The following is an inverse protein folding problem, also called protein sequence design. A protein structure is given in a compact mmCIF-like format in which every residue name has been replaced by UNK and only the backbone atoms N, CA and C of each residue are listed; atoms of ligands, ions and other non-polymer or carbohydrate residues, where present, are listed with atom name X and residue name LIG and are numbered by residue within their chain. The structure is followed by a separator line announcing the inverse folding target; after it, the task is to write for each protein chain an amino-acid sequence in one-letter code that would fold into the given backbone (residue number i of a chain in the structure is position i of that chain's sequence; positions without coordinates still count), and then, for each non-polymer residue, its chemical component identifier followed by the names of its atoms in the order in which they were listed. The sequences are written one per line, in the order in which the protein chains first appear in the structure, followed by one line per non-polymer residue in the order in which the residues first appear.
data_IF_084347132262
#
_entry.id   IF_084347132262
#
_cell.length_a   1.000
_cell.length_b   1.000
_cell.length_c   1.000
_cell.angle_alpha   90.00
_cell.angle_beta   90.00
_cell.angle_gamma   90.00
#
_symmetry.space_group_name_H-M   'P 1'
#
loop_
_entity.id
_entity.type
_entity.pdbx_description
1 polymer ?
#
# COMPACT_ATOMS: atom_id res chain seq x y z
N UNK A 1 -17.63 19.77 -1.90
CA UNK A 1 -17.46 18.55 -1.90
C UNK A 1 -17.54 17.56 -2.91
N UNK A 2 -18.81 17.95 -3.63
CA UNK A 2 -19.29 16.88 -4.83
C UNK A 2 -18.32 17.27 -6.10
N UNK A 3 -17.60 18.20 -6.28
CA UNK A 3 -16.80 18.12 -7.31
C UNK A 3 -15.37 18.11 -6.80
N UNK A 4 -15.26 17.84 -5.42
CA UNK A 4 -13.54 17.25 -4.83
C UNK A 4 -13.84 15.81 -5.60
N UNK A 5 -14.88 14.95 -4.85
CA UNK A 5 -15.12 13.92 -5.27
C UNK A 5 -15.03 12.81 -6.52
N UNK A 6 -15.74 13.72 -7.43
CA UNK A 6 -15.77 14.03 -8.66
C UNK A 6 -14.23 13.81 -9.77
N UNK A 7 -13.54 14.56 -9.02
CA UNK A 7 -12.27 14.64 -9.70
C UNK A 7 -11.06 13.73 -8.92
N UNK A 8 -11.68 13.43 -7.69
CA UNK A 8 -10.96 12.05 -7.38
C UNK A 8 -11.27 10.69 -8.02
N UNK A 9 -12.53 10.81 -8.01
CA UNK A 9 -13.02 9.46 -9.03
C UNK A 9 -12.82 9.18 -10.48
N UNK A 10 -12.55 10.94 -10.75
CA UNK A 10 -11.89 10.56 -12.41
C UNK A 10 -10.61 10.46 -12.44
N UNK A 11 -9.44 10.59 -10.92
CA UNK A 11 -8.34 10.30 -11.48
C UNK A 11 -7.86 9.12 -10.74
N UNK A 12 -8.75 8.34 -10.03
CA UNK A 12 -9.02 6.94 -10.24
C UNK A 12 -9.66 6.19 -11.16
N UNK A 13 -10.38 6.80 -11.88
CA UNK A 13 -10.49 5.52 -13.21
C UNK A 13 -9.52 5.92 -13.91
N UNK A 14 -8.87 7.23 -14.65
CA UNK A 14 -7.66 7.47 -14.98
C UNK A 14 -6.35 6.25 -14.86
N UNK A 15 -6.19 6.01 -13.39
CA UNK A 15 -5.47 5.47 -12.87
C UNK A 15 -5.77 3.69 -12.98
N UNK A 16 -6.77 3.48 -12.86
CA UNK A 16 -7.50 2.10 -13.23
C UNK A 16 -7.53 1.50 -14.76
N UNK A 17 -7.33 2.74 -15.84
CA UNK A 17 -6.83 2.44 -17.18
C UNK A 17 -5.62 2.32 -17.26
N UNK A 18 -4.32 2.60 -16.80
CA UNK A 18 -3.21 2.53 -16.70
C UNK A 18 -2.44 0.49 -15.86
N UNK A 19 -3.42 0.65 -15.20
CA UNK A 19 -3.26 -0.89 -14.81
C UNK A 19 -3.40 -1.94 -15.21
N UNK A 20 -4.44 -1.64 -16.33
CA UNK A 20 -5.08 -2.74 -17.14
C UNK A 20 -3.56 -3.02 -18.23
N UNK A 21 -2.75 -2.09 -18.67
CA UNK A 21 -1.53 -2.25 -19.57
C UNK A 21 -0.46 -2.76 -19.15
N UNK A 22 -0.37 -2.87 -18.15
CA UNK A 22 1.07 -3.36 -17.07
C UNK A 22 1.31 -4.80 -17.59
N UNK A 23 0.88 -5.70 -18.66
CA UNK A 23 0.96 -7.10 -19.04
C UNK A 23 1.77 -7.58 -19.07
N UNK A 24 3.06 -7.93 -18.36
CA UNK A 24 4.48 -9.11 -18.11
C UNK A 24 4.40 -10.03 -17.05
N UNK A 25 4.98 -10.91 -17.14
CA UNK A 25 5.68 -12.03 -16.45
C UNK A 25 6.34 -11.58 -15.58
N UNK A 26 5.66 -10.75 -14.48
CA UNK A 26 6.64 -10.30 -13.22
C UNK A 26 5.90 -10.12 -11.80
N UNK A 27 6.54 -10.14 -11.27
CA UNK A 27 5.94 -9.88 -9.49
C UNK A 27 5.44 -8.64 -9.52
N UNK A 28 3.93 -8.70 -9.37
CA UNK A 28 2.84 -7.62 -9.14
C UNK A 28 1.89 -7.84 -8.08
N UNK A 29 1.67 -6.77 -7.31
CA UNK A 29 0.76 -6.23 -6.44
C UNK A 29 -0.42 -5.28 -7.47
N UNK A 30 -1.77 -5.82 -7.38
CA UNK A 30 -2.74 -4.95 -8.05
C UNK A 30 -3.80 -5.05 -7.49
N UNK A 31 -4.60 -3.86 -6.86
CA UNK A 31 -5.78 -3.55 -6.54
C UNK A 31 -6.99 -2.44 -6.10
N UNK A 32 -8.19 -2.76 -6.79
CA UNK A 32 -9.07 -1.74 -6.19
C UNK A 32 -9.79 -2.04 -5.11
N UNK A 33 -10.05 -1.49 -3.99
CA UNK A 33 -10.56 -2.40 -2.47
C UNK A 33 -11.02 -1.45 -1.40
N UNK A 34 -11.94 -1.34 -1.04
CA UNK A 34 -11.87 -0.45 0.42
C UNK A 34 -11.58 -2.12 1.26
N UNK A 35 -10.98 -0.87 2.33
CA UNK A 35 -10.40 -1.23 3.49
C UNK A 35 -10.83 -0.86 4.96
N UNK A 36 -11.27 -1.27 5.92
CA UNK A 36 -10.99 -0.95 7.26
C UNK A 36 -10.50 -1.55 8.73
N UNK A 37 -10.06 -0.37 9.28
CA UNK A 37 -9.16 -0.23 10.22
C UNK A 37 -10.08 -0.80 11.27
N UNK A 38 -9.63 -2.02 12.62
CA UNK A 38 -9.94 -2.65 13.93
C UNK A 38 -9.35 -1.57 15.10
N UNK A 39 -10.59 -1.64 15.69
CA UNK A 39 -10.54 -0.84 17.10
C UNK A 39 -9.16 -1.92 17.78
N UNK A 40 -9.68 -3.06 17.68
CA UNK A 40 -8.33 -3.75 18.17
C UNK A 40 -7.21 -4.46 17.44
N UNK A 41 -6.19 -4.88 17.83
CA UNK A 41 -5.20 -4.86 16.91
C UNK A 41 -5.37 -5.87 16.25
N UNK A 42 -6.14 -6.68 16.14
CA UNK A 42 -6.58 -7.89 15.50
C UNK A 42 -8.11 -7.65 14.62
N UNK A 43 -7.95 -7.91 13.16
CA UNK A 43 -9.30 -7.93 12.75
C UNK A 43 -9.99 -9.36 12.42
N UNK A 44 -10.86 -9.51 12.67
CA UNK A 44 -11.73 -10.78 12.43
C UNK A 44 -12.80 -10.37 11.44
N UNK A 45 -13.69 -11.38 10.57
CA UNK A 45 -14.21 -11.14 10.10
C UNK A 45 -16.08 -10.72 10.76
N UNK A 46 -16.14 -9.89 9.97
CA UNK A 46 -17.80 -9.24 11.21
C UNK A 46 -17.37 -8.92 12.27
N UNK A 47 -16.16 -8.41 12.68
CA UNK A 47 -15.65 -6.89 13.43
C UNK A 47 -15.96 -5.56 13.23
N UNK A 48 -16.77 -4.81 14.26
CA UNK A 48 -17.12 -3.27 13.88
C UNK A 48 -15.44 -2.31 13.38
N UNK A 49 -16.17 -1.95 11.85
CA UNK A 49 -14.85 -0.58 11.25
C UNK A 49 -15.11 0.30 11.99
N UNK A 50 -13.54 0.85 12.56
CA UNK A 50 -13.54 2.35 12.38
C UNK A 50 -12.96 3.42 11.98
N UNK A 51 -12.64 2.86 10.90
CA UNK A 51 -11.95 3.76 9.71
C UNK A 51 -12.55 3.57 8.30
N UNK A 52 -12.99 3.63 7.67
CA UNK A 52 -13.11 2.87 6.42
C UNK A 52 -12.46 4.29 5.13
N UNK A 53 -11.83 3.43 4.57
CA UNK A 53 -10.75 3.80 2.73
C UNK A 53 -10.67 3.36 2.27
N UNK A 54 -10.62 4.19 0.87
CA UNK A 54 -10.74 3.02 -0.64
C UNK A 54 -8.96 3.01 -0.76
N UNK A 55 -8.81 2.27 -1.27
CA UNK A 55 -7.32 2.01 -1.79
C UNK A 55 -6.88 1.19 -3.51
N UNK A 56 -6.14 1.93 -4.38
CA UNK A 56 -6.30 1.50 -5.67
C UNK A 56 -4.78 1.55 -5.48
N UNK A 57 -4.31 0.03 -6.14
CA UNK A 57 -2.80 0.01 -5.93
C UNK A 57 -2.33 -1.01 -7.04
N UNK A 58 -1.06 -0.74 -7.70
CA UNK A 58 -0.57 -1.13 -8.92
C UNK A 58 0.83 -0.98 -8.84
N UNK A 59 1.53 -2.16 -8.21
CA UNK A 59 2.95 -2.29 -8.30
C UNK A 59 3.52 -3.44 -9.08
N UNK A 60 5.15 -3.01 -9.67
CA UNK A 60 5.88 -4.00 -10.16
C UNK A 60 6.72 -4.31 -9.38
N UNK A 61 7.83 -5.30 -8.66
CA UNK A 61 8.88 -5.34 -7.73
C UNK A 61 9.64 -5.52 -8.87
N UNK A 62 11.19 -4.48 -8.67
CA UNK A 62 11.95 -4.79 -8.90
C UNK A 62 13.25 -5.50 -8.77
N UNK A 63 13.04 -7.14 -9.71
CA UNK A 63 13.55 -8.38 -9.27
C UNK A 63 14.55 -8.35 -10.88
N UNK A 64 15.63 -8.07 -11.25
CA UNK A 64 16.28 -8.45 -12.39
C UNK A 64 16.72 -7.12 -13.21
N UNK A 65 16.48 -7.21 -14.15
CA UNK A 65 16.62 -5.83 -15.22
C UNK A 65 14.92 -5.20 -15.45
N UNK A 66 14.46 -5.73 -14.64
CA UNK A 66 13.18 -4.51 -14.55
C UNK A 66 13.14 -3.38 -13.41
N UNK A 67 12.44 -2.26 -14.26
CA UNK A 67 12.58 -0.78 -13.40
C UNK A 67 11.13 -1.37 -12.35
N UNK A 68 11.31 -0.80 -10.71
CA UNK A 68 9.89 -0.77 -10.21
C UNK A 68 9.37 0.44 -11.29
N UNK A 69 8.00 -0.15 -10.64
CA UNK A 69 6.88 0.80 -11.76
C UNK A 69 5.39 0.72 -10.28
N UNK A 70 5.02 1.84 -10.58
CA UNK A 70 3.38 1.83 -9.60
C UNK A 70 3.42 3.17 -9.05
N UNK A 71 1.64 3.02 -7.96
CA UNK A 71 1.32 3.89 -7.36
C UNK A 71 0.47 3.36 -6.10
N UNK A 72 0.71 3.85 -5.38
CA UNK A 72 -0.18 3.73 -4.30
C UNK A 72 -1.23 4.89 -4.01
N UNK A 73 -2.57 4.84 -4.16
CA UNK A 73 -3.70 5.77 -4.24
C UNK A 73 -4.75 5.47 -3.13
N UNK A 74 -4.52 6.50 -1.90
CA UNK A 74 -5.90 6.15 -1.21
C UNK A 74 -6.88 6.96 -0.67
N UNK A 75 -8.05 7.45 -0.82
CA UNK A 75 -8.93 8.01 -0.12
C UNK A 75 -10.26 7.79 0.85
N UNK A 76 -10.62 8.65 1.27
CA UNK A 76 -11.94 8.50 2.19
C UNK A 76 -13.15 9.11 1.35
N UNK A 77 -14.24 8.94 1.76
CA UNK A 77 -15.32 9.65 1.64
C UNK A 77 -15.48 11.24 2.03
N UNK A 78 -14.61 11.36 2.99
CA UNK A 78 -14.59 12.69 3.26
C UNK A 78 -14.04 13.75 2.33
N UNK A 79 -13.08 13.51 0.96
CA UNK A 79 -12.56 13.78 0.57
C UNK A 79 -10.64 14.05 0.78
N UNK A 80 -10.58 13.22 2.02
CA UNK A 80 -9.17 13.28 2.39
C UNK A 80 -8.43 12.26 1.26
N UNK A 81 -6.98 12.10 0.35
CA UNK A 81 -6.68 11.23 -0.57
C UNK A 81 -5.02 11.62 -0.18
N UNK A 82 -4.36 10.51 -0.42
CA UNK A 82 -2.64 11.02 -0.77
C UNK A 82 -2.64 9.44 -1.94
N UNK A 83 -1.36 9.93 -2.66
CA UNK A 83 -0.49 9.36 -3.63
C UNK A 83 1.34 8.79 -3.12
N UNK A 84 1.43 7.57 -3.20
CA UNK A 84 3.09 7.44 -3.35
C UNK A 84 3.31 7.25 -4.84
N UNK A 85 4.42 7.61 -5.20
CA UNK A 85 4.70 7.26 -6.69
C UNK A 85 5.95 6.20 -6.32
N UNK A 86 5.41 4.51 -6.87
CA UNK A 86 6.59 3.77 -6.47
C UNK A 86 7.45 4.00 -7.89
N UNK A 87 7.90 4.57 -8.57
CA UNK A 87 8.69 4.66 -9.29
C UNK A 87 10.29 5.16 -9.39
N UNK A 88 10.11 6.30 -7.68
CA UNK A 88 11.27 6.38 -7.27
C UNK A 88 11.46 5.16 -5.95
N UNK A 89 12.18 4.25 -6.39
CA UNK A 89 13.17 3.17 -5.89
C UNK A 89 14.53 3.94 -4.76
N UNK A 90 14.72 5.66 -4.88
CA UNK A 90 15.10 5.79 -3.32
C UNK A 90 14.35 6.05 -2.04
N UNK A 91 12.95 6.26 -2.73
CA UNK A 91 12.08 6.83 -0.98
C UNK A 91 11.05 5.69 -1.29
N UNK A 92 10.81 4.69 -2.00
CA UNK A 92 9.86 4.20 -2.24
C UNK A 92 10.24 2.37 -3.00
N UNK A 93 9.75 1.07 -2.29
CA UNK A 93 9.59 0.00 -2.38
C UNK A 93 8.66 -1.04 -2.75
N UNK A 94 8.75 -1.99 -3.98
CA UNK A 94 7.89 -3.21 -3.66
C UNK A 94 8.48 -4.39 -3.50
N UNK A 95 8.38 -5.06 -2.68
CA UNK A 95 8.85 -6.55 -2.40
C UNK A 95 7.66 -7.66 -2.11
N UNK A 96 7.68 -8.60 -3.06
CA UNK A 96 6.21 -9.48 -3.33
C UNK A 96 7.52 -10.39 -2.73
N UNK A 97 7.21 -11.56 -1.87
CA UNK A 97 7.81 -12.33 -1.70
C UNK A 97 7.15 -14.06 -1.70
N UNK A 98 7.98 -14.77 -1.33
CA UNK A 98 7.42 -16.19 -2.39
C UNK A 98 6.03 -16.62 -1.83
N UNK A 99 6.15 -16.28 -0.38
CA UNK A 99 4.68 -16.48 0.78
C UNK A 99 3.33 -16.22 0.36
N UNK A 100 3.17 -15.05 -0.93
CA UNK A 100 2.63 -14.14 -1.53
C UNK A 100 2.45 -12.61 -0.51
N UNK A 101 3.06 -12.88 0.37
CA UNK A 101 3.27 -11.52 0.87
C UNK A 101 3.97 -10.19 0.32
N UNK A 102 3.64 -8.89 0.02
CA UNK A 102 4.10 -8.13 0.05
C UNK A 102 4.05 -7.11 0.73
N UNK A 103 5.26 -6.60 0.60
CA UNK A 103 5.90 -5.42 1.24
C UNK A 103 6.37 -3.99 0.35
N UNK A 104 5.13 -2.82 0.25
CA UNK A 104 5.35 -1.68 -0.26
C UNK A 104 5.06 -0.44 0.37
N UNK A 105 5.71 0.80 -0.44
CA UNK A 105 5.05 1.90 -0.06
C UNK A 105 6.11 3.01 -0.23
N UNK A 106 6.26 3.69 0.70
CA UNK A 106 7.37 4.84 0.32
C UNK A 106 6.86 6.29 0.88
N UNK A 107 7.40 7.24 -0.17
CA UNK A 107 7.01 8.98 0.20
C UNK A 107 5.72 9.12 -0.07
N UNK A 108 4.68 9.33 0.72
CA UNK A 108 3.73 10.59 0.33
C UNK A 108 3.95 11.44 -0.24
N UNK A 109 3.71 11.29 -1.96
CA UNK A 109 4.28 12.67 -3.01
C UNK A 109 3.51 13.39 -2.93
N UNK A 110 1.98 13.30 -3.10
CA UNK A 110 1.27 13.99 -3.14
C UNK A 110 -0.58 13.80 -2.66
N UNK A 111 -1.41 15.11 -2.24
CA UNK A 111 -2.34 14.45 -1.04
C UNK A 111 -2.76 15.65 -0.60
N UNK A 112 -4.03 15.79 -0.02
CA UNK A 112 -4.65 16.92 0.86
C UNK A 112 -4.60 16.93 2.03
N UNK A 113 -3.45 16.36 2.73
CA UNK A 113 -3.69 15.91 4.16
C UNK A 113 -2.20 16.18 4.51
N UNK A 114 -2.08 15.98 6.09
CA UNK A 114 -0.87 16.08 6.56
C UNK A 114 0.10 15.22 6.36
N UNK A 115 0.02 14.17 5.57
CA UNK A 115 0.81 12.71 5.25
C UNK A 115 1.53 12.90 4.26
N UNK A 116 1.40 14.32 3.65
CA UNK A 116 2.34 14.08 2.04
C UNK A 116 3.75 14.85 2.93
N UNK A 117 4.51 14.18 2.35
CA UNK A 117 6.02 13.95 2.80
C UNK A 117 6.60 13.61 3.80
N UNK A 118 5.16 12.32 4.42
CA UNK A 118 5.85 10.85 5.35
C UNK A 118 5.99 9.85 4.41
N UNK A 119 6.63 8.98 5.34
CA UNK A 119 6.99 7.61 4.88
C UNK A 119 5.91 7.38 5.96
N UNK A 120 5.50 5.79 4.69
CA UNK A 120 4.17 5.11 4.96
C UNK A 120 4.61 3.63 4.44
N UNK A 121 4.52 2.40 5.11
CA UNK A 121 4.38 1.37 4.70
C UNK A 121 2.95 0.39 4.33
N UNK A 122 3.33 -0.57 3.61
CA UNK A 122 1.93 -1.13 3.44
C UNK A 122 2.71 -2.75 3.48
N UNK A 123 1.94 -3.53 4.34
CA UNK A 123 2.35 -4.82 4.48
C UNK A 123 0.94 -5.92 4.07
N UNK A 124 0.55 -6.53 3.36
CA UNK A 124 -0.41 -6.91 2.55
C UNK A 124 -0.31 -8.50 2.26
N UNK A 125 -1.42 -9.06 2.23
CA UNK A 125 -1.43 -10.38 2.16
C UNK A 125 -3.05 -10.86 1.45
N UNK A 126 -2.55 -11.10 -0.02
CA UNK A 126 -3.69 -11.98 -0.82
C UNK A 126 -3.51 -13.39 -0.15
N UNK A 127 -5.36 -13.66 0.43
CA UNK A 127 -5.78 -14.24 0.72
C UNK A 127 -6.12 -15.78 -0.20
N UNK A 128 -6.47 -15.38 -1.65
CA UNK A 128 -6.25 -16.35 -2.62
C UNK A 128 -7.64 -16.61 -3.39
N UNK A 129 -8.12 -17.11 -3.77
CA UNK A 129 -9.49 -17.89 -5.04
C UNK A 129 -9.42 -19.37 -4.46
N UNK A 130 -10.89 -19.56 -3.66
CA UNK A 130 -11.79 -18.92 -3.39
C UNK A 130 -11.19 -18.61 -1.66
N UNK A 131 -10.80 -17.97 -1.09
CA UNK A 131 -10.31 -17.77 -0.02
C UNK A 131 -11.03 -17.57 1.35
N UNK A 132 -10.79 -18.38 2.11
CA UNK A 132 -11.22 -18.68 3.71
C UNK A 132 -10.81 -17.12 4.40
N UNK A 133 -10.26 -16.69 4.14
CA UNK A 133 -9.04 -15.36 5.02
C UNK A 133 -9.84 -13.89 3.56
N UNK A 134 -9.74 -12.81 4.41
CA UNK A 134 -10.55 -11.79 4.36
C UNK A 134 -8.72 -11.16 3.95
N UNK A 135 -8.41 -10.75 2.41
CA UNK A 135 -7.32 -10.19 2.49
C UNK A 135 -7.07 -9.12 3.72
N UNK A 136 -5.83 -9.11 4.10
CA UNK A 136 -5.68 -8.24 5.18
C UNK A 136 -4.05 -7.41 5.36
N UNK A 137 -4.29 -6.88 6.00
CA UNK A 137 -2.71 -5.61 5.59
C UNK A 137 -2.73 -4.93 6.99
N UNK A 138 -1.52 -4.24 7.01
CA UNK A 138 -0.77 -3.20 8.17
C UNK A 138 -0.52 -2.23 7.43
N UNK A 139 -0.93 -1.06 7.68
CA UNK A 139 -0.08 0.48 7.47
C UNK A 139 0.47 0.23 8.56
N UNK A 140 1.53 1.61 8.10
CA UNK A 140 2.96 1.82 8.74
C UNK A 140 2.77 3.03 9.03
N UNK A 141 3.24 4.14 9.72
CA UNK A 141 3.83 5.17 9.63
C UNK A 141 4.95 5.14 10.56
N UNK A 142 6.18 5.92 9.58
CA UNK A 142 7.58 5.72 10.19
C UNK A 142 8.02 6.39 11.04
N UNK A 143 7.46 7.76 10.71
CA UNK A 143 7.83 8.98 11.56
C UNK A 143 6.46 10.18 11.27
N UNK A 144 6.23 10.74 12.56
CA UNK A 144 5.84 12.40 12.20
C UNK A 144 6.45 13.48 11.66
N UNK A 145 7.87 13.01 11.45
CA UNK A 145 8.28 14.13 10.69
C UNK A 145 8.31 14.44 9.18
N UNK A 146 8.59 15.44 8.71
CA UNK A 146 8.46 14.94 7.07
C UNK A 146 10.02 15.47 6.28
N UNK A 147 10.30 14.43 5.79
CA UNK A 147 10.86 14.32 4.90
C UNK A 147 12.51 13.49 5.09
N UNK A 148 11.68 13.03 6.53
CA UNK A 148 13.25 12.15 7.42
C UNK A 148 13.78 10.90 6.83
N UNK A 149 15.63 11.67 6.56
CA UNK A 149 16.00 10.24 6.13
C UNK A 149 15.74 9.29 7.31
N UNK A 150 15.85 9.40 8.45
CA UNK A 150 15.66 8.26 9.33
C UNK A 150 14.32 7.61 8.76
N UNK A 151 13.32 8.05 8.91
CA UNK A 151 12.19 7.38 8.14
C UNK A 151 12.14 6.80 7.10
N UNK A 152 12.93 7.16 6.04
CA UNK A 152 13.33 6.73 4.99
C UNK A 152 14.13 5.38 5.07
N UNK A 153 15.20 5.80 6.03
CA UNK A 153 16.41 3.88 6.26
C UNK A 153 15.28 3.53 7.07
N UNK A 154 14.70 3.23 8.11
CA UNK A 154 14.19 2.89 8.62
C UNK A 154 12.53 1.99 7.72
N UNK A 155 12.10 2.99 6.59
CA UNK A 155 10.84 2.73 5.90
C UNK A 155 12.03 1.01 4.86
N UNK A 156 12.87 1.59 3.99
CA UNK A 156 13.58 0.62 3.45
C UNK A 156 13.75 -0.44 4.15
N UNK A 157 14.63 -0.42 5.26
CA UNK A 157 15.00 -1.73 6.20
C UNK A 157 13.93 -2.46 6.60
N UNK A 158 12.83 -1.91 7.20
CA UNK A 158 11.52 -2.85 7.35
C UNK A 158 11.09 -3.35 5.86
N UNK A 159 11.00 -2.79 4.67
CA UNK A 159 10.46 -3.58 3.40
C UNK A 159 11.09 -4.80 3.16
N UNK A 160 12.81 -4.36 3.37
CA UNK A 160 13.70 -5.69 2.73
C UNK A 160 13.13 -6.73 4.23
N UNK A 161 13.44 -6.53 5.23
CA UNK A 161 13.41 -7.35 6.55
C UNK A 161 12.16 -7.84 7.18
N UNK A 162 11.31 -6.71 6.90
CA UNK A 162 9.87 -6.67 7.84
C UNK A 162 10.18 -6.77 9.11
N UNK A 163 11.27 -6.20 9.96
CA UNK A 163 11.45 -5.81 11.34
C UNK A 163 11.11 -4.61 11.16
N UNK A 164 10.10 -4.35 12.13
CA UNK A 164 9.90 -2.50 12.62
C UNK A 164 10.72 -2.06 13.29
N UNK A 165 11.05 -0.56 13.28
CA UNK A 165 12.37 -0.10 13.54
C UNK A 165 11.79 0.27 15.72
N UNK A 166 12.82 -0.42 16.18
CA UNK A 166 13.00 -1.25 17.26
C UNK A 166 12.91 0.30 18.48
N UNK A 167 13.62 1.54 17.94
CA UNK A 167 13.81 2.15 18.76
C UNK A 167 14.41 4.02 17.90
N UNK A 168 13.47 4.84 18.44
CA UNK A 168 14.14 6.28 18.31
C UNK A 168 13.45 7.10 17.08
N UNK A 169 12.33 6.28 16.76
CA UNK A 169 11.35 7.79 15.54
C UNK A 169 9.92 7.87 16.21
N UNK A 170 9.48 9.30 16.21
CA UNK A 170 8.94 9.82 17.02
C UNK A 170 7.51 9.83 16.09
N UNK A 171 6.60 8.68 16.65
CA UNK A 171 4.88 9.01 15.89
C UNK A 171 5.11 7.67 15.57
N UNK A 172 6.17 6.71 15.44
CA UNK A 172 5.52 5.38 14.26
C UNK A 172 4.11 4.99 15.09
N UNK A 173 3.20 4.83 13.84
CA UNK A 173 2.22 3.81 14.42
C UNK A 173 2.06 2.58 13.13
N UNK A 174 0.60 1.89 13.98
CA UNK A 174 0.41 0.58 13.11
C UNK A 174 -0.94 0.74 13.04
N UNK A 175 -1.60 0.73 12.01
CA UNK A 175 -3.16 0.47 11.71
C UNK A 175 -3.41 -1.02 10.98
N UNK A 176 -3.74 -2.22 11.28
CA UNK A 176 -4.08 -3.69 11.02
C UNK A 176 -5.82 -2.86 10.53
N UNK A 177 -5.50 -3.33 9.03
CA UNK A 177 -6.78 -3.72 8.71
C UNK A 177 -7.55 -4.38 7.22
N UNK A 178 -8.91 -4.93 7.40
CA UNK A 178 -9.03 -6.05 6.55
C UNK A 178 -9.75 -5.24 5.32
N UNK A 179 -9.63 -5.73 4.16
CA UNK A 179 -10.19 -5.51 2.64
C UNK A 179 -11.73 -6.15 2.85
N UNK A 180 -12.61 -5.47 2.82
CA UNK A 180 -13.95 -6.17 3.12
C UNK A 180 -14.99 -5.75 1.67
N UNK A 181 -14.12 -5.64 0.60
CA UNK A 181 -14.89 -4.98 -0.45
C UNK A 181 -14.02 -4.70 -1.87
N UNK A 182 -14.09 -5.42 -3.12
CA UNK A 182 -13.29 -5.31 -4.07
C UNK A 182 -12.13 -6.28 -3.77
N UNK A 183 -10.90 -6.04 -4.58
CA UNK A 183 -10.29 -7.26 -4.96
C UNK A 183 -8.25 -6.72 -4.85
N UNK A 184 -7.84 -7.46 -3.90
CA UNK A 184 -6.61 -7.46 -3.79
C UNK A 184 -6.04 -8.73 -4.41
N UNK A 185 -5.01 -8.66 -5.77
CA UNK A 185 -4.38 -9.38 -6.59
C UNK A 185 -2.88 -9.22 -6.19
N UNK A 186 -2.21 -10.24 -5.74
CA UNK A 186 -0.93 -10.55 -6.01
C UNK A 186 -0.10 -11.80 -6.90
N UNK A 187 0.58 -11.52 -7.96
CA UNK A 187 1.04 -12.54 -8.28
C UNK A 187 2.79 -12.82 -8.33
N UNK A 188 2.92 -13.77 -7.94
CA UNK A 188 4.38 -14.34 -7.69
C UNK A 188 4.26 -14.75 -9.00
N UNK A 189 5.24 -14.60 -9.90
CA UNK A 189 6.24 -15.27 -11.32
C UNK A 189 7.33 -16.26 -10.60
N UNK A 190 6.72 -17.84 -11.26
CA UNK A 190 7.58 -18.68 -11.06
C UNK A 190 8.78 -18.53 -11.80
N UNK A 191 8.78 -17.43 -12.81
CA UNK A 191 9.74 -17.55 -13.48
C UNK A 191 11.23 -16.18 -13.34
N UNK A 192 10.88 -15.25 -11.89
CA UNK A 192 11.82 -14.98 -11.42
C UNK A 192 12.57 -15.00 -10.44
N UNK A 193 12.25 -16.50 -10.12
CA UNK A 193 13.37 -17.97 -9.20
C UNK A 193 13.36 -17.73 -8.03
N UNK A 194 12.51 -16.96 -7.35
CA UNK A 194 12.80 -16.76 -5.79
C UNK A 194 13.12 -17.84 -5.15
#
# INVERSE_FOLDING_TARGET
MRLIIQSILTLAACLLASNAMAGGPVDKITGDFTHGNCPEMACEPGDPLNYVSHKLISGHEARGKHPQKGFVFSWNDEGRWFEMDLWDTHNNCVHIFEDGRVRTGGLVSDGNGPQVGRYFGLELLDGGEPAFYVDYGTTVRFSLDYYSEAARLAFLEWCETGDFPREGLVGVAFWPHVIFEGNLQVHNSDRDGD
#
